data_IF_481425714990
#
_entry.id   IF_481425714990
#
_cell.length_a   1.000
_cell.length_b   1.000
_cell.length_c   1.000
_cell.angle_alpha   90.00
_cell.angle_beta   90.00
_cell.angle_gamma   90.00
#
_symmetry.space_group_name_H-M   'P 1'
#
loop_
_entity.id
_entity.type
_entity.pdbx_description
1 polymer ?
#
# COMPACT_ATOMS: atom_id res chain seq x y z
N UNK A 1 -15.79 12.65 -17.63
CA UNK A 1 -14.90 13.02 -16.40
C UNK A 1 -14.67 12.05 -15.21
N UNK A 2 -13.14 11.50 -15.89
CA UNK A 2 -13.34 10.38 -14.96
C UNK A 2 -12.90 10.57 -13.50
N UNK A 3 -13.54 10.09 -12.29
CA UNK A 3 -13.22 10.32 -11.17
C UNK A 3 -12.18 8.54 -10.36
N UNK A 4 -11.27 8.86 -9.58
CA UNK A 4 -10.91 7.70 -9.06
C UNK A 4 -10.77 8.06 -7.42
N UNK A 5 -10.55 6.82 -6.82
CA UNK A 5 -10.09 6.68 -5.52
C UNK A 5 -8.68 5.57 -5.94
N UNK A 6 -8.11 6.53 -5.17
CA UNK A 6 -6.57 5.59 -5.29
C UNK A 6 -6.01 5.34 -3.89
N UNK A 7 -5.41 4.00 -3.83
CA UNK A 7 -5.34 3.69 -2.35
C UNK A 7 -3.40 3.43 -1.99
N UNK A 8 -2.99 3.59 -0.81
CA UNK A 8 -1.75 2.77 -0.53
C UNK A 8 -2.63 1.22 -0.51
N UNK A 9 -1.39 0.60 -0.17
CA UNK A 9 -1.35 -0.66 0.14
C UNK A 9 -1.17 -1.13 1.39
N UNK A 10 -0.42 -1.43 2.38
CA UNK A 10 -0.27 -1.74 3.83
C UNK A 10 -0.12 -0.76 4.93
N UNK A 11 -1.27 -0.76 5.73
CA UNK A 11 -1.59 -0.01 6.90
C UNK A 11 -3.06 0.11 6.33
N UNK A 12 -3.40 0.24 4.87
CA UNK A 12 -4.58 0.63 3.99
C UNK A 12 -5.76 -0.26 3.51
N UNK A 13 -5.40 -0.96 2.99
CA UNK A 13 -5.97 -2.31 2.50
C UNK A 13 -5.66 -3.59 3.23
N UNK A 14 -4.56 -3.58 3.75
CA UNK A 14 -4.12 -5.10 4.69
C UNK A 14 -3.10 -4.37 5.27
N UNK A 15 -3.01 -5.56 6.43
CA UNK A 15 -2.09 -5.76 7.15
C UNK A 15 -0.89 -6.79 7.19
N UNK A 16 0.23 -7.18 6.82
CA UNK A 16 1.14 -8.27 6.93
C UNK A 16 2.12 -8.67 7.97
N UNK A 17 2.63 -7.75 8.66
CA UNK A 17 3.56 -7.46 9.75
C UNK A 17 3.58 -8.93 10.23
N UNK A 18 3.12 -9.69 10.96
CA UNK A 18 2.63 -10.58 11.84
C UNK A 18 3.25 -12.03 10.62
N UNK A 19 2.47 -11.64 9.29
CA UNK A 19 2.64 -12.64 8.48
C UNK A 19 3.67 -12.77 8.01
N UNK A 20 4.58 -11.67 7.70
CA UNK A 20 5.62 -11.90 6.79
C UNK A 20 7.22 -11.91 7.87
N UNK A 21 6.99 -11.44 9.26
CA UNK A 21 8.22 -11.35 10.13
C UNK A 21 8.55 -12.85 10.27
N UNK A 22 7.89 -13.86 10.62
CA UNK A 22 8.72 -15.16 10.21
C UNK A 22 9.33 -15.72 8.76
N UNK A 23 8.64 -15.49 8.03
CA UNK A 23 9.55 -15.38 6.34
C UNK A 23 10.64 -14.34 5.96
N UNK A 24 10.28 -13.11 6.67
CA UNK A 24 12.20 -12.13 6.30
C UNK A 24 13.10 -12.84 7.54
N UNK A 25 12.50 -13.50 8.87
CA UNK A 25 13.49 -14.14 10.09
C UNK A 25 14.35 -15.24 9.17
N UNK A 26 13.80 -15.79 8.34
CA UNK A 26 14.02 -17.26 7.74
C UNK A 26 14.95 -16.82 6.46
N UNK A 27 14.45 -15.51 5.60
CA UNK A 27 15.62 -15.05 5.12
C UNK A 27 17.01 -14.27 5.23
N UNK A 28 16.80 -14.23 6.50
CA UNK A 28 17.62 -13.35 7.09
C UNK A 28 18.67 -14.17 7.62
N UNK A 29 18.26 -15.63 8.31
CA UNK A 29 19.08 -16.73 9.06
C UNK A 29 19.58 -17.12 7.23
N UNK A 30 18.62 -17.27 6.43
CA UNK A 30 19.39 -18.28 4.95
C UNK A 30 21.00 -16.97 4.47
N UNK A 31 20.67 -15.86 4.81
CA UNK A 31 21.75 -15.20 3.43
C UNK A 31 22.42 -14.24 4.29
N UNK A 32 22.67 -14.54 5.77
CA UNK A 32 23.54 -13.93 6.76
C UNK A 32 24.30 -14.76 7.89
N UNK A 33 23.61 -15.90 7.49
CA UNK A 33 23.95 -17.08 8.38
C UNK A 33 23.85 -15.92 10.08
N UNK A 34 22.81 -14.83 10.60
CA UNK A 34 23.05 -14.29 11.46
C UNK A 34 22.05 -15.09 12.83
N UNK A 35 22.27 -15.00 13.98
CA UNK A 35 21.16 -15.15 15.11
C UNK A 35 20.27 -13.84 15.45
N UNK A 36 20.25 -12.59 14.56
CA UNK A 36 19.54 -11.66 14.63
C UNK A 36 18.33 -11.70 14.41
N UNK A 37 17.08 -11.89 14.66
CA UNK A 37 15.59 -11.50 14.23
C UNK A 37 15.21 -10.10 14.25
N UNK A 38 14.31 -10.24 13.89
CA UNK A 38 14.02 -8.40 13.68
C UNK A 38 12.54 -9.02 14.36
N UNK A 39 12.28 -7.80 15.40
CA UNK A 39 11.04 -7.96 15.90
C UNK A 39 9.73 -7.50 15.49
N UNK A 40 8.47 -7.74 16.08
CA UNK A 40 6.99 -7.32 15.46
C UNK A 40 7.46 -5.51 14.87
N UNK A 41 7.90 -4.66 15.99
CA UNK A 41 8.17 -3.32 16.29
C UNK A 41 8.82 -2.92 15.31
N UNK A 42 9.93 -3.55 15.24
CA UNK A 42 10.70 -2.93 14.11
C UNK A 42 9.75 -3.37 12.78
N UNK A 43 8.97 -4.23 12.20
CA UNK A 43 9.23 -4.40 10.61
C UNK A 43 7.75 -3.56 10.67
N UNK A 44 6.97 -3.59 12.09
CA UNK A 44 5.65 -1.98 11.84
C UNK A 44 6.43 -0.86 11.78
N UNK A 45 7.39 -0.35 11.86
CA UNK A 45 8.56 0.32 12.16
C UNK A 45 9.00 0.72 10.22
N UNK A 46 8.79 -0.15 9.24
CA UNK A 46 9.13 -0.28 8.10
C UNK A 46 8.00 -0.36 6.80
N UNK A 47 7.42 -0.25 7.73
CA UNK A 47 6.19 0.05 6.57
C UNK A 47 5.69 1.37 5.88
N UNK A 48 5.39 1.60 4.82
CA UNK A 48 5.50 2.54 3.92
C UNK A 48 6.69 3.33 3.43
N UNK A 49 8.23 2.49 3.61
CA UNK A 49 9.56 2.63 3.32
C UNK A 49 9.20 1.95 1.81
N UNK A 50 10.30 2.27 0.93
CA UNK A 50 10.47 1.41 -0.32
C UNK A 50 11.52 0.28 0.12
N UNK A 51 11.29 -0.90 -1.10
CA UNK A 51 12.65 -1.80 -0.32
C UNK A 51 13.81 -1.75 -0.77
N UNK A 52 14.54 -0.39 -1.09
CA UNK A 52 15.59 -0.39 -1.05
C UNK A 52 15.80 0.88 0.44
N UNK A 53 14.99 1.40 1.20
CA UNK A 53 15.48 1.66 2.56
C UNK A 53 15.19 1.04 3.13
N UNK A 54 14.06 -0.30 3.23
CA UNK A 54 13.83 -0.88 4.35
C UNK A 54 14.94 -2.21 4.62
N UNK A 55 15.84 -3.04 2.65
CA UNK A 55 17.00 -2.95 2.99
C UNK A 55 18.12 -2.82 3.41
N UNK A 56 18.65 -1.34 3.20
CA UNK A 56 19.18 -0.35 3.77
C UNK A 56 19.15 -0.68 5.05
N UNK A 57 18.44 -0.52 5.96
CA UNK A 57 18.06 -0.75 7.52
C UNK A 57 18.30 -1.94 7.99
N UNK A 58 17.62 -3.05 7.17
CA UNK A 58 17.74 -4.33 8.10
C UNK A 58 18.93 -5.04 7.35
N UNK A 59 19.69 -5.19 6.10
CA UNK A 59 20.28 -5.35 5.82
C UNK A 59 21.50 -5.22 4.80
N UNK A 60 22.22 -3.87 5.13
CA UNK A 60 23.07 -3.08 4.03
C UNK A 60 23.28 -3.80 2.74
N UNK A 61 23.66 -5.23 3.27
CA UNK A 61 24.52 -6.20 2.52
C UNK A 61 23.66 -7.57 1.81
N UNK A 62 22.86 -7.21 1.53
CA UNK A 62 21.67 -8.45 0.98
C UNK A 62 21.13 -7.94 -0.08
N UNK A 63 21.56 -8.54 -1.29
CA UNK A 63 21.12 -8.30 -2.31
C UNK A 63 19.38 -8.34 -2.40
N UNK A 64 19.26 -7.37 -2.88
CA UNK A 64 17.42 -6.77 -3.02
C UNK A 64 16.77 -7.90 -3.74
N UNK A 65 16.97 -8.90 -4.46
CA UNK A 65 16.39 -9.67 -5.02
C UNK A 65 15.60 -10.27 -4.10
N UNK A 66 16.44 -10.83 -2.94
CA UNK A 66 15.95 -11.69 -1.40
C UNK A 66 14.89 -10.91 -1.01
N UNK A 67 14.44 -9.58 -1.01
CA UNK A 67 13.21 -9.30 -0.77
C UNK A 67 11.73 -9.76 -1.24
N UNK A 68 11.87 -10.35 -2.98
CA UNK A 68 10.94 -10.89 -3.73
C UNK A 68 10.99 -12.39 -2.80
N UNK A 69 11.41 -13.05 -1.86
CA UNK A 69 11.15 -14.63 -1.61
C UNK A 69 10.19 -14.13 -0.81
N UNK A 70 9.53 -13.48 -0.23
CA UNK A 70 8.14 -13.29 0.53
C UNK A 70 6.95 -13.35 -0.38
N UNK A 71 7.24 -12.81 -1.60
CA UNK A 71 5.96 -13.07 -2.37
C UNK A 71 5.05 -14.36 -2.61
N UNK A 72 5.94 -15.35 -2.46
CA UNK A 72 5.13 -16.73 -2.68
C UNK A 72 4.58 -17.13 -1.30
N UNK A 73 4.84 -16.78 -0.15
CA UNK A 73 3.66 -16.80 1.47
C UNK A 73 3.05 -16.00 1.18
N UNK A 74 3.30 -15.02 0.69
CA UNK A 74 2.06 -13.95 0.62
C UNK A 74 0.62 -13.97 -0.07
N UNK A 75 0.95 -14.60 -1.41
CA UNK A 75 0.25 -15.08 -2.39
C UNK A 75 -0.54 -16.26 -1.90
N UNK A 76 0.12 -16.83 -0.64
CA UNK A 76 -0.35 -18.20 -0.34
C UNK A 76 -1.01 -17.94 0.94
N UNK A 77 -0.68 -16.90 1.95
CA UNK A 77 -1.19 -16.66 2.81
C UNK A 77 -2.24 -15.58 3.15
N UNK A 78 -2.33 -15.04 2.39
CA UNK A 78 -2.81 -13.11 2.36
C UNK A 78 -2.09 -12.62 3.43
N UNK A 79 -2.46 -11.93 3.75
CA UNK A 79 -2.55 -10.74 5.20
C UNK A 79 -3.64 -10.65 5.46
N UNK A 80 -4.01 -9.84 6.36
CA UNK A 80 -5.21 -9.37 7.40
C UNK A 80 -5.83 -8.07 6.82
N UNK A 81 -7.39 -8.25 6.15
CA UNK A 81 -8.13 -7.28 5.48
C UNK A 81 -8.84 -6.33 6.58
N UNK A 82 -8.49 -5.27 5.97
CA UNK A 82 -9.43 -4.53 7.42
C UNK A 82 -10.89 -4.72 7.31
N UNK A 83 -11.62 -4.51 8.56
CA UNK A 83 -13.54 -4.70 8.33
C UNK A 83 -13.72 -3.94 7.61
N UNK A 84 -14.48 -4.36 7.03
CA UNK A 84 -16.03 -3.94 5.57
C UNK A 84 -14.54 -4.17 4.05
N UNK A 85 -13.63 -4.02 4.45
CA UNK A 85 -13.27 -3.68 3.22
C UNK A 85 -13.54 -4.38 1.68
N UNK A 86 -14.32 -5.68 1.54
CA UNK A 86 -14.47 -5.91 0.41
C UNK A 86 -15.75 -5.23 -0.01
N UNK A 87 -16.77 -5.20 0.90
CA UNK A 87 -18.27 -5.07 0.51
C UNK A 87 -17.95 -3.76 -0.08
N UNK A 88 -17.26 -2.71 1.22
CA UNK A 88 -16.57 -0.86 0.52
C UNK A 88 -16.36 -0.66 -0.77
N UNK A 89 -15.61 -1.90 -0.99
CA UNK A 89 -14.74 -1.69 -2.44
C UNK A 89 -16.04 -2.05 -3.71
N UNK A 90 -16.90 -3.07 -3.41
CA UNK A 90 -18.12 -2.99 -4.24
C UNK A 90 -18.61 -1.66 -4.37
N UNK A 91 -18.88 -0.65 -3.41
CA UNK A 91 -19.84 0.32 -3.43
C UNK A 91 -18.93 1.38 -4.11
N UNK A 92 -17.87 1.23 -4.08
CA UNK A 92 -16.73 2.72 -4.47
C UNK A 92 -16.47 2.09 -5.93
N UNK A 93 -16.57 0.78 -7.02
CA UNK A 93 -15.95 0.66 -7.58
C UNK A 93 -17.20 0.89 -9.03
N UNK A 94 -18.76 0.88 -8.38
CA UNK A 94 -20.16 1.38 -9.09
C UNK A 94 -19.64 2.72 -9.51
N UNK A 95 -18.96 3.58 -9.00
CA UNK A 95 -18.83 5.32 -9.57
C UNK A 95 -17.98 5.54 -9.61
N UNK A 96 -16.52 4.81 -9.09
CA UNK A 96 -15.22 5.60 -9.37
C UNK A 96 -13.82 4.20 -9.90
N UNK A 97 -13.32 4.96 -10.64
CA UNK A 97 -11.93 3.91 -11.22
C UNK A 97 -10.98 3.91 -9.72
N UNK A 98 -10.88 2.83 -9.44
CA UNK A 98 -9.80 2.32 -8.09
C UNK A 98 -8.96 1.53 -8.61
N UNK A 99 -7.62 2.37 -8.13
CA UNK A 99 -6.63 1.88 -8.57
C UNK A 99 -5.45 1.61 -7.11
N UNK A 100 -4.44 1.16 -6.93
CA UNK A 100 -3.39 0.72 -5.67
C UNK A 100 -2.14 1.78 -6.23
N UNK A 101 -1.84 2.48 -5.77
CA UNK A 101 -0.20 2.78 -5.65
C UNK A 101 0.28 2.62 -4.15
N UNK A 102 2.12 1.64 -4.62
CA UNK A 102 2.39 1.37 -3.16
C UNK A 102 3.88 1.68 -3.31
N UNK A 103 4.60 1.85 -2.55
CA UNK A 103 6.09 1.77 -2.53
C UNK A 103 6.79 0.20 -2.20
N UNK A 104 6.13 -0.76 -2.80
CA UNK A 104 6.49 -2.17 -2.99
C UNK A 104 6.97 -2.66 -3.83
N UNK A 105 7.71 -3.59 -3.86
CA UNK A 105 8.50 -4.57 -4.80
C UNK A 105 7.63 -5.36 -6.05
N UNK A 106 7.59 -5.59 -7.48
CA UNK A 106 7.28 -6.10 -7.79
C UNK A 106 6.55 -7.51 -7.71
N UNK A 107 5.24 -8.17 -7.55
CA UNK A 107 4.40 -8.97 -7.07
C UNK A 107 3.90 -8.72 -6.35
N UNK A 108 3.92 -8.08 -5.36
CA UNK A 108 3.48 -7.61 -3.71
C UNK A 108 2.13 -7.16 -4.17
N UNK A 109 1.56 -6.68 -4.80
CA UNK A 109 0.24 -6.17 -4.94
C UNK A 109 -0.36 -7.25 -5.53
N UNK A 110 0.17 -7.69 -6.78
CA UNK A 110 -0.51 -8.84 -7.13
C UNK A 110 -0.73 -10.48 -6.23
N UNK A 111 0.10 -10.16 -5.87
CA UNK A 111 -0.33 -11.87 -4.48
C UNK A 111 -0.81 -10.93 -3.32
N UNK A 112 -1.29 -9.74 -2.98
CA UNK A 112 -2.55 -9.34 -2.31
C UNK A 112 -3.81 -9.01 -2.71
N UNK A 113 -3.91 -9.29 -4.54
CA UNK A 113 -5.32 -9.17 -5.14
C UNK A 113 -5.36 -10.57 -5.49
N UNK A 114 -4.63 -11.13 -5.62
CA UNK A 114 -4.79 -13.21 -5.67
C UNK A 114 -5.14 -13.53 -4.13
N UNK A 115 -4.50 -13.42 -2.99
CA UNK A 115 -4.59 -13.82 -2.31
C UNK A 115 -6.19 -13.65 -1.52
N UNK A 116 -6.65 -12.80 -1.70
CA UNK A 116 -7.89 -11.97 -1.28
C UNK A 116 -8.93 -12.25 -2.77
N UNK A 117 -8.74 -12.65 -3.47
CA UNK A 117 -9.65 -12.56 -4.95
C UNK A 117 -10.19 -10.81 -5.36
N UNK A 118 -9.66 -9.82 -5.15
CA UNK A 118 -9.80 -8.27 -5.21
C UNK A 118 -9.98 -7.76 -6.25
N UNK A 119 -8.90 -8.60 -7.60
CA UNK A 119 -8.54 -8.25 -8.81
C UNK A 119 -9.67 -7.71 -9.64
N UNK A 120 -10.94 -7.72 -9.52
CA UNK A 120 -12.60 -7.66 -10.29
C UNK A 120 -12.49 -6.15 -9.54
N UNK A 121 -12.07 -5.61 -8.34
CA UNK A 121 -12.74 -4.23 -7.89
C UNK A 121 -11.45 -3.32 -8.86
N UNK A 122 -10.33 -3.39 -8.85
CA UNK A 122 -8.92 -2.33 -9.23
C UNK A 122 -8.60 -2.90 -10.91
N UNK A 123 -9.00 -1.40 -11.67
CA UNK A 123 -8.49 -1.35 -12.84
C UNK A 123 -6.91 -1.32 -12.81
N UNK A 124 -6.44 -0.61 -11.80
CA UNK A 124 -4.52 -0.31 -12.44
C UNK A 124 -4.39 -0.20 -10.91
N UNK A 125 -3.24 -0.76 -11.19
CA UNK A 125 -2.13 -0.42 -9.90
C UNK A 125 -0.35 -0.28 -10.60
N UNK A 126 0.20 0.90 -9.59
CA UNK A 126 1.44 0.94 -10.22
C UNK A 126 2.51 0.83 -8.47
N UNK A 127 3.61 0.58 -8.56
CA UNK A 127 4.43 0.15 -7.48
C UNK A 127 6.16 0.41 -7.54
N UNK A 128 6.72 1.75 -6.83
CA UNK A 128 7.91 1.87 -6.93
C UNK A 128 9.03 0.90 -7.20
N UNK A 129 8.88 -0.49 -6.93
CA UNK A 129 9.50 -1.66 -7.11
C UNK A 129 8.98 -1.81 -8.69
N UNK A 130 8.33 -1.59 -9.90
CA UNK A 130 8.41 -1.47 -10.75
C UNK A 130 8.89 -0.34 -11.87
N UNK A 131 8.95 0.69 -11.56
CA UNK A 131 9.19 2.18 -12.06
C UNK A 131 10.28 2.83 -11.75
N UNK A 132 10.86 2.75 -10.83
CA UNK A 132 11.35 3.48 -9.75
C UNK A 132 11.86 5.17 -9.64
N UNK A 133 9.81 4.94 -9.81
CA UNK A 133 9.36 6.47 -9.66
C UNK A 133 9.27 6.22 -7.89
N UNK A 134 8.85 7.58 -7.47
CA UNK A 134 8.25 8.32 -5.88
C UNK A 134 7.01 8.15 -6.67
N UNK A 135 6.65 7.49 -4.64
CA UNK A 135 4.45 7.08 -4.79
C UNK A 135 4.00 8.82 -5.46
N UNK A 136 4.13 9.56 -5.36
CA UNK A 136 3.40 11.04 -6.00
C UNK A 136 3.60 10.82 -7.61
N UNK A 137 4.60 10.64 -8.29
CA UNK A 137 4.89 10.26 -9.64
C UNK A 137 4.20 8.92 -10.00
N UNK A 138 4.00 7.89 -9.53
CA UNK A 138 3.28 6.81 -9.89
C UNK A 138 1.94 6.98 -9.40
N UNK A 139 1.55 7.87 -8.97
CA UNK A 139 -0.36 8.53 -8.91
C UNK A 139 -0.35 9.60 -9.76
N UNK A 140 0.05 10.06 -10.57
CA UNK A 140 0.14 10.92 -11.63
C UNK A 140 0.49 10.13 -12.85
N UNK A 141 1.25 9.15 -13.13
CA UNK A 141 1.23 8.08 -14.17
C UNK A 141 -0.33 7.47 -14.19
N UNK A 142 -0.40 6.89 -13.17
CA UNK A 142 -1.58 6.10 -13.28
C UNK A 142 -2.84 7.20 -13.86
N UNK A 143 -2.85 8.27 -12.80
CA UNK A 143 -3.79 9.07 -13.05
C UNK A 143 -3.78 9.32 -15.10
N UNK A 144 -2.51 9.39 -15.08
CA UNK A 144 -2.46 10.25 -16.86
C UNK A 144 -2.97 8.89 -17.87
N UNK A 145 -2.59 7.85 -17.46
CA UNK A 145 -2.39 6.87 -18.82
C UNK A 145 -3.88 6.12 -18.34
N UNK A 146 -5.44 6.34 -17.82
CA UNK A 146 -6.01 6.07 -17.07
C UNK A 146 -6.98 7.53 -17.81
N UNK A 147 -6.92 8.32 -18.22
CA UNK A 147 -7.06 9.68 -18.18
C UNK A 147 -8.27 9.65 -16.86
N UNK A 148 -7.83 9.87 -15.93
CA UNK A 148 -8.11 10.36 -14.93
C UNK A 148 -8.49 12.30 -14.49
N UNK A 149 -9.93 12.15 -14.64
CA UNK A 149 -9.61 14.27 -13.96
C UNK A 149 -9.55 14.49 -12.91
N UNK A 150 -10.14 13.55 -11.45
CA UNK A 150 -10.15 13.98 -10.74
C UNK A 150 -9.74 12.54 -9.59
N UNK A 151 -9.04 12.49 -8.45
CA UNK A 151 -9.30 11.76 -7.91
C UNK A 151 -8.31 12.39 -6.58
N UNK A 152 -8.73 11.20 -5.35
CA UNK A 152 -8.49 10.99 -3.81
C UNK A 152 -7.98 10.24 -3.63
N UNK A 153 -6.44 10.52 -2.70
CA UNK A 153 -5.43 9.10 -2.14
C UNK A 153 -6.07 8.85 -0.68
N UNK A 154 -6.15 7.42 -0.68
CA UNK A 154 -5.76 7.16 0.81
C UNK A 154 -4.75 6.53 1.41
N UNK A 155 -4.28 7.07 2.39
CA UNK A 155 -3.25 6.29 2.80
C UNK A 155 -2.93 6.70 4.69
N UNK A 156 -2.08 5.86 5.25
CA UNK A 156 -1.94 5.80 6.15
C UNK A 156 -0.72 6.68 7.09
N UNK A 157 0.03 6.79 6.45
CA UNK A 157 1.92 7.43 6.36
C UNK A 157 1.54 9.22 6.43
N UNK A 158 2.64 9.79 6.73
CA UNK A 158 3.09 10.88 6.28
C UNK A 158 3.39 11.00 4.73
N UNK A 159 4.16 9.76 4.79
CA UNK A 159 4.44 9.39 2.97
C UNK A 159 3.40 10.00 2.17
N UNK A 160 2.40 9.26 2.62
CA UNK A 160 1.06 8.83 1.42
C UNK A 160 0.24 10.50 1.66
N UNK A 161 0.63 10.98 2.08
CA UNK A 161 0.18 12.72 2.33
C UNK A 161 0.89 13.40 1.30
N UNK A 162 2.37 13.47 1.64
CA UNK A 162 3.24 13.91 0.58
C UNK A 162 3.35 13.60 -0.72
N UNK A 163 2.73 12.06 -0.94
CA UNK A 163 2.57 11.87 -2.58
C UNK A 163 1.35 12.21 -2.71
N UNK A 164 0.27 12.14 -1.94
CA UNK A 164 -0.61 13.10 -2.34
C UNK A 164 -0.55 14.26 -2.75
N UNK A 165 0.00 15.42 -1.98
CA UNK A 165 0.16 16.35 -2.33
C UNK A 165 1.16 17.11 -3.50
N UNK A 166 2.56 16.32 -3.70
CA UNK A 166 2.91 16.00 -4.82
C UNK A 166 2.10 16.07 -6.26
N UNK A 167 1.52 14.91 -5.98
CA UNK A 167 0.40 14.55 -7.20
C UNK A 167 -1.18 15.49 -7.32
N UNK A 168 -0.49 16.35 -6.14
CA UNK A 168 -1.80 17.89 -6.51
C UNK A 168 -2.81 17.12 -6.48
N UNK A 169 -3.44 16.29 -5.76
CA UNK A 169 -4.92 15.12 -5.54
C UNK A 169 -4.96 15.71 -3.92
N UNK A 170 -6.14 15.54 -3.07
CA UNK A 170 -6.57 15.25 -1.94
C UNK A 170 -6.15 14.11 -1.15
N UNK A 171 -5.98 14.35 0.09
CA UNK A 171 -5.16 12.92 0.83
C UNK A 171 -6.32 12.94 1.69
N UNK A 172 -6.99 11.32 2.34
CA UNK A 172 -7.78 10.95 3.61
C UNK A 172 -6.86 10.12 4.27
N UNK A 173 -6.75 10.40 5.44
CA UNK A 173 -5.90 9.79 6.43
C UNK A 173 -6.53 8.56 7.06
N UNK A 174 -6.04 6.90 7.03
CA UNK A 174 -6.72 6.20 7.29
C UNK A 174 -6.28 6.00 8.75
N UNK A 175 -6.52 6.56 9.94
CA UNK A 175 -6.39 6.45 11.19
C UNK A 175 -6.13 5.52 11.69
N UNK A 176 -6.39 4.03 11.40
CA UNK A 176 -6.74 2.81 11.60
C UNK A 176 -5.42 1.91 10.97
N UNK A 177 -4.94 2.67 10.43
CA UNK A 177 -3.29 1.99 9.98
C UNK A 177 -1.79 2.36 10.99
N UNK A 178 -0.70 1.78 10.25
CA UNK A 178 0.16 1.86 11.19
C UNK A 178 1.18 3.45 11.37
N UNK A 179 0.78 4.19 10.71
CA UNK A 179 1.63 5.38 10.56
C UNK A 179 0.42 6.59 10.85
N UNK A 180 1.30 7.78 10.57
CA UNK A 180 0.79 9.41 11.23
C UNK A 180 0.50 10.10 10.47
N UNK A 181 0.13 11.18 10.38
CA UNK A 181 0.22 12.32 9.55
C UNK A 181 -0.14 13.76 10.17
N UNK A 182 0.09 14.60 9.58
CA UNK A 182 -0.18 16.21 10.12
C UNK A 182 -0.89 16.76 9.79
N UNK A 183 -2.05 17.16 10.44
CA UNK A 183 -2.99 18.27 9.94
C UNK A 183 -3.97 17.50 8.87
N UNK A 184 -4.40 16.45 8.76
CA UNK A 184 -5.00 15.92 7.14
C UNK A 184 -6.40 16.76 7.51
N UNK A 185 -6.79 17.02 6.54
CA UNK A 185 -7.58 17.54 5.90
C UNK A 185 -9.01 16.47 5.51
N UNK A 186 -8.96 15.59 5.62
CA UNK A 186 -10.03 14.03 5.85
C UNK A 186 -9.17 12.92 6.90
N UNK A 187 -9.85 12.50 7.47
CA UNK A 187 -9.76 11.38 8.33
C UNK A 187 -10.71 10.67 8.41
N UNK A 188 -10.13 9.23 8.11
CA UNK A 188 -11.73 7.57 8.60
C UNK A 188 -11.11 6.91 9.59
N UNK A 189 -11.91 6.66 10.40
CA UNK A 189 -11.43 5.31 11.28
C UNK A 189 -11.84 4.07 11.31
N UNK A 190 -12.48 3.85 10.03
CA UNK A 190 -12.81 2.65 9.41
C UNK A 190 -13.11 3.09 8.17
N UNK A 191 -12.47 2.03 7.22
CA UNK A 191 -12.68 1.99 5.88
C UNK A 191 -13.91 2.34 5.41
N UNK A 192 -15.02 1.66 5.77
CA UNK A 192 -16.22 2.15 5.73
C UNK A 192 -17.24 3.33 5.53
N UNK A 193 -16.25 4.24 6.56
CA UNK A 193 -16.25 5.68 5.94
C UNK A 193 -15.88 6.08 4.91
N UNK A 194 -15.37 5.87 4.17
CA UNK A 194 -14.41 6.16 2.78
C UNK A 194 -15.60 6.52 1.40
N UNK A 195 -16.53 5.87 1.17
CA UNK A 195 -17.97 5.87 0.14
C UNK A 195 -18.37 7.82 0.48
N UNK A 196 -18.42 7.36 1.96
CA UNK A 196 -18.97 9.23 2.38
C UNK A 196 -18.15 10.20 1.90
N UNK A 197 -16.49 10.52 2.37
CA UNK A 197 -15.48 10.96 2.34
C UNK A 197 -15.38 11.11 0.95
N UNK A 198 -15.34 10.08 -0.01
CA UNK A 198 -15.28 9.95 -1.56
C UNK A 198 -16.08 11.30 -1.93
N UNK A 199 -17.66 10.67 -1.67
CA UNK A 199 -18.68 11.54 -2.61
C UNK A 199 -18.47 13.18 -2.43
N UNK A 200 -17.86 13.41 -1.01
CA UNK A 200 -17.89 14.61 -0.35
C UNK A 200 -16.68 15.33 -1.37
N UNK A 201 -15.33 14.59 -1.84
CA UNK A 201 -15.00 15.11 -2.24
C UNK A 201 -14.51 15.67 -4.04
N UNK A 202 -15.38 14.33 -4.88
CA UNK A 202 -15.56 13.98 -6.05
C UNK A 202 -16.47 14.15 -6.60
N UNK A 203 -18.02 14.39 -6.07
CA UNK A 203 -19.05 14.50 -6.31
C UNK A 203 -19.49 13.72 -6.93
#
# INVERSE_FOLDING_TARGET
MEKAVLFDLDGTLWHTCDVILPVWNDILKKHKETTKQITLEEMNSYMGKTVEQIASIMLPELPLECCAEQIPSLRKTGGHLYDNLESTLEILSKNYFLGIISNCQCGYIEAFLFAHKLEKYFSDFEMSGRTNLTKGENIKLVMERNSIDKAVYLGDTIGDQLAAKDAEIPFVFASYGFGTTENPEYTISSFDELPKVAEKILG
#
